data_IF_283359191549
#
_entry.id   IF_283359191549
#
_cell.length_a   1.000
_cell.length_b   1.000
_cell.length_c   1.000
_cell.angle_alpha   90.00
_cell.angle_beta   90.00
_cell.angle_gamma   90.00
#
_symmetry.space_group_name_H-M   'P 1'
#
loop_
_entity.id
_entity.type
_entity.pdbx_description
1 polymer ?
#
# COMPACT_ATOMS: atom_id res chain seq x y z
N UNK A 1 13.94 51.72 -33.49
CA UNK A 1 13.43 51.14 -35.12
C UNK A 1 11.92 49.54 -34.00
N UNK A 2 11.30 49.88 -34.36
CA UNK A 2 10.21 49.18 -34.16
C UNK A 2 10.16 47.69 -34.95
N UNK A 3 9.69 46.06 -34.20
CA UNK A 3 9.53 45.25 -34.85
C UNK A 3 9.05 44.00 -33.98
N UNK A 4 8.08 43.63 -34.72
CA UNK A 4 6.93 42.70 -33.76
C UNK A 4 7.28 41.44 -34.44
N UNK A 5 6.40 40.05 -34.36
CA UNK A 5 5.92 38.98 -34.60
C UNK A 5 6.74 38.30 -34.18
N UNK A 6 6.21 36.56 -33.62
CA UNK A 6 4.93 36.77 -33.63
C UNK A 6 4.55 35.05 -33.46
N UNK A 7 3.62 33.97 -33.21
CA UNK A 7 3.38 32.82 -32.54
C UNK A 7 3.56 31.81 -33.56
N UNK A 8 4.61 30.49 -33.68
CA UNK A 8 4.66 29.51 -34.37
C UNK A 8 3.38 28.13 -33.86
N UNK A 9 2.86 28.27 -34.12
CA UNK A 9 2.33 26.96 -34.00
C UNK A 9 2.75 25.79 -35.38
N UNK A 10 2.81 24.38 -35.08
CA UNK A 10 3.40 23.03 -36.06
C UNK A 10 2.05 22.08 -36.38
N UNK A 11 1.69 22.10 -37.54
CA UNK A 11 0.58 21.23 -38.06
C UNK A 11 0.92 19.90 -38.60
N UNK A 12 1.17 18.56 -37.99
CA UNK A 12 1.69 17.33 -38.50
C UNK A 12 0.59 16.59 -39.07
N UNK A 13 0.05 16.44 -39.76
CA UNK A 13 -1.09 15.53 -40.69
C UNK A 13 -0.15 14.36 -41.13
N UNK A 14 -0.08 13.39 -41.13
CA UNK A 14 0.50 12.04 -41.78
C UNK A 14 -0.24 11.87 -42.40
N UNK A 15 0.28 10.92 -44.10
CA UNK A 15 -0.80 10.24 -44.85
C UNK A 15 0.04 9.17 -45.06
N UNK A 16 -0.68 8.26 -45.26
CA UNK A 16 0.05 6.48 -45.88
C UNK A 16 0.09 6.71 -47.16
N UNK A 17 0.90 5.77 -47.66
CA UNK A 17 0.98 4.61 -48.90
C UNK A 17 2.36 3.74 -48.73
N UNK A 18 2.05 2.67 -48.96
CA UNK A 18 2.94 1.44 -49.19
C UNK A 18 3.46 0.95 -50.33
N UNK A 19 4.33 0.18 -50.07
CA UNK A 19 4.60 -1.37 -51.27
C UNK A 19 5.51 -2.56 -50.70
N UNK A 20 5.41 -3.71 -51.21
CA UNK A 20 6.12 -4.66 -50.41
C UNK A 20 7.18 -5.10 -50.84
N UNK A 21 7.37 -6.67 -51.42
CA UNK A 21 6.59 -8.03 -51.17
C UNK A 21 7.44 -8.84 -50.40
N UNK A 22 6.36 -10.42 -49.57
CA UNK A 22 7.10 -11.56 -49.59
C UNK A 22 7.03 -12.20 -48.69
N UNK A 23 6.09 -13.44 -47.96
CA UNK A 23 6.18 -14.84 -48.48
C UNK A 23 5.26 -15.57 -47.13
N UNK A 24 4.02 -16.54 -47.69
CA UNK A 24 3.67 -17.81 -47.33
C UNK A 24 3.08 -17.54 -45.47
N UNK A 25 2.19 -18.79 -45.38
CA UNK A 25 1.55 -19.49 -46.14
C UNK A 25 -0.05 -20.04 -45.05
N UNK A 26 -0.81 -20.16 -45.11
CA UNK A 26 -1.61 -21.07 -44.51
C UNK A 26 -3.42 -20.82 -44.62
N UNK A 27 -4.61 -21.63 -45.03
CA UNK A 27 -6.03 -21.46 -45.58
C UNK A 27 -6.44 -21.59 -44.76
N UNK A 28 -7.91 -21.51 -45.65
CA UNK A 28 -9.68 -21.93 -44.84
C UNK A 28 -10.34 -21.08 -43.96
N UNK A 29 -11.53 -20.29 -44.17
CA UNK A 29 -12.29 -20.88 -45.21
C UNK A 29 -13.80 -20.38 -44.11
N UNK A 30 -15.12 -20.07 -44.93
CA UNK A 30 -16.16 -19.62 -44.67
C UNK A 30 -16.91 -18.12 -44.05
N UNK A 31 -17.32 -17.62 -45.55
CA UNK A 31 -18.77 -17.44 -45.71
C UNK A 31 -19.69 -17.03 -44.83
N UNK A 32 -20.66 -16.04 -45.17
CA UNK A 32 -21.20 -15.91 -46.25
C UNK A 32 -21.70 -14.77 -46.38
N UNK A 33 -22.32 -14.27 -47.74
CA UNK A 33 -23.36 -12.92 -48.20
C UNK A 33 -24.54 -12.28 -47.69
N UNK A 34 -24.78 -11.11 -47.98
CA UNK A 34 -25.85 -10.05 -48.21
C UNK A 34 -25.96 -9.08 -48.37
N UNK A 35 -25.90 -8.18 -49.40
CA UNK A 35 -26.41 -8.10 -50.27
C UNK A 35 -27.70 -7.36 -50.46
N UNK A 36 -27.72 -5.94 -50.98
CA UNK A 36 -29.02 -5.44 -51.23
C UNK A 36 -28.84 -4.05 -50.91
N UNK A 37 -28.42 -3.42 -52.61
CA UNK A 37 -29.03 -3.12 -53.74
C UNK A 37 -29.61 -1.40 -52.79
N UNK A 38 -29.66 -0.03 -53.39
CA UNK A 38 -29.61 0.27 -54.42
C UNK A 38 -30.95 1.10 -54.65
N UNK A 39 -31.88 2.58 -55.11
CA UNK A 39 -30.93 3.60 -55.75
C UNK A 39 -31.63 4.56 -55.81
N UNK A 40 -31.10 5.83 -56.12
CA UNK A 40 -32.10 7.19 -56.86
C UNK A 40 -33.39 7.42 -56.35
N UNK A 41 -33.63 8.10 -55.79
CA UNK A 41 -34.93 9.21 -56.73
C UNK A 41 -34.86 11.13 -56.30
N UNK A 42 -34.46 11.77 -57.41
CA UNK A 42 -34.71 13.34 -58.07
C UNK A 42 -35.08 13.70 -57.71
N UNK A 43 -34.90 15.00 -57.10
CA UNK A 43 -36.20 15.84 -56.63
C UNK A 43 -35.21 17.62 -56.54
N UNK A 44 -35.28 18.94 -57.14
CA UNK A 44 -34.92 19.76 -57.31
C UNK A 44 -36.18 20.77 -56.60
N UNK A 45 -35.51 21.52 -56.28
CA UNK A 45 -36.20 23.59 -55.59
C UNK A 45 -34.89 24.03 -54.70
N UNK A 46 -34.78 25.55 -55.28
CA UNK A 46 -34.26 26.15 -54.86
C UNK A 46 -34.02 26.80 -53.30
N UNK A 47 -32.78 27.21 -53.23
CA UNK A 47 -32.52 28.12 -51.75
C UNK A 47 -33.31 29.42 -51.27
N UNK A 48 -32.84 30.29 -50.63
CA UNK A 48 -31.38 30.48 -49.73
C UNK A 48 -31.28 30.23 -48.47
N UNK A 49 -29.90 29.94 -47.87
CA UNK A 49 -29.41 30.33 -46.58
C UNK A 49 -29.85 29.87 -45.14
N UNK A 50 -29.73 28.49 -44.86
CA UNK A 50 -29.50 28.01 -43.75
C UNK A 50 -27.99 28.05 -43.39
N UNK A 51 -27.96 28.81 -41.78
CA UNK A 51 -26.62 28.73 -41.07
C UNK A 51 -26.44 27.68 -40.63
N UNK A 52 -25.10 26.81 -40.97
CA UNK A 52 -25.01 25.23 -40.09
C UNK A 52 -24.83 25.81 -38.74
N UNK A 53 -25.86 25.64 -38.02
CA UNK A 53 -26.03 24.87 -36.67
C UNK A 53 -24.75 24.00 -36.35
N UNK A 54 -23.38 24.72 -35.35
CA UNK A 54 -23.05 23.44 -35.10
C UNK A 54 -23.08 22.28 -34.32
N UNK A 55 -23.23 20.99 -35.16
CA UNK A 55 -23.15 19.97 -34.36
C UNK A 55 -22.94 20.40 -32.75
N UNK A 56 -23.95 19.64 -32.32
CA UNK A 56 -23.61 19.50 -30.28
C UNK A 56 -22.78 18.49 -30.06
N UNK A 57 -21.58 19.00 -28.93
CA UNK A 57 -20.35 18.22 -29.28
C UNK A 57 -20.92 16.83 -28.90
N UNK A 58 -20.36 15.98 -28.66
CA UNK A 58 -20.94 14.61 -28.52
C UNK A 58 -20.88 14.57 -26.73
N UNK A 59 -22.03 13.92 -26.28
CA UNK A 59 -21.86 13.48 -24.94
C UNK A 59 -20.65 12.68 -24.20
N UNK A 60 -20.67 13.52 -23.03
CA UNK A 60 -19.36 12.72 -22.43
C UNK A 60 -19.25 11.27 -22.00
N UNK A 61 -19.01 10.82 -22.79
CA UNK A 61 -18.58 9.14 -22.15
C UNK A 61 -18.00 9.11 -20.93
N UNK A 62 -18.63 8.08 -20.09
CA UNK A 62 -18.15 8.25 -19.19
C UNK A 62 -16.49 8.01 -18.69
N UNK A 63 -15.62 8.90 -17.85
CA UNK A 63 -14.44 8.41 -17.64
C UNK A 63 -13.55 9.75 -18.23
N UNK A 64 -14.16 10.65 -18.45
CA UNK A 64 -13.18 12.07 -19.44
C UNK A 64 -13.49 12.85 -18.51
N UNK A 65 -12.86 14.14 -17.24
CA UNK A 65 -13.14 14.92 -16.86
C UNK A 65 -12.51 15.94 -18.00
N UNK A 66 -13.03 17.09 -18.43
CA UNK A 66 -12.77 18.36 -19.12
C UNK A 66 -12.39 19.16 -18.04
N UNK A 67 -10.51 19.14 -17.83
CA UNK A 67 -10.04 20.20 -16.90
C UNK A 67 -10.03 21.55 -17.94
N UNK A 68 -11.34 22.50 -17.43
CA UNK A 68 -11.00 23.92 -17.77
C UNK A 68 -9.70 24.32 -17.23
N UNK A 69 -9.08 25.57 -18.06
CA UNK A 69 -7.82 26.39 -18.15
C UNK A 69 -8.20 26.90 -16.57
N UNK A 70 -7.51 27.03 -15.73
CA UNK A 70 -7.92 27.63 -14.51
C UNK A 70 -9.14 26.89 -13.10
N UNK A 71 -8.90 25.77 -13.35
CA UNK A 71 -9.24 24.52 -12.38
C UNK A 71 -8.34 23.90 -11.20
N UNK A 72 -7.55 24.73 -10.99
CA UNK A 72 -6.65 24.00 -10.09
C UNK A 72 -7.14 22.80 -9.12
N UNK A 73 -7.08 21.58 -9.52
CA UNK A 73 -7.71 20.65 -8.89
C UNK A 73 -7.93 20.29 -7.52
N UNK A 74 -8.94 20.39 -6.68
CA UNK A 74 -8.46 20.21 -5.14
C UNK A 74 -7.06 19.36 -5.01
N UNK A 75 -6.47 19.81 -4.45
CA UNK A 75 -5.34 19.50 -3.89
C UNK A 75 -5.55 18.03 -3.03
N UNK A 76 -5.34 16.85 -3.57
CA UNK A 76 -5.87 15.86 -2.64
C UNK A 76 -4.83 15.82 -1.26
N UNK A 77 -5.41 15.64 0.02
CA UNK A 77 -4.96 15.60 1.04
C UNK A 77 -3.52 14.78 1.02
N UNK A 78 -2.22 14.84 1.03
CA UNK A 78 -0.72 13.83 0.80
C UNK A 78 -0.60 14.11 2.86
N UNK A 79 0.15 12.94 2.64
CA UNK A 79 1.03 12.38 4.15
C UNK A 79 1.70 14.12 4.54
N UNK A 80 1.89 15.08 4.06
CA UNK A 80 2.38 16.42 4.21
C UNK A 80 1.74 17.16 5.13
N UNK A 81 0.44 16.99 4.17
CA UNK A 81 -0.69 18.17 5.15
C UNK A 81 -1.01 17.42 6.75
N UNK A 82 -0.28 16.05 6.50
CA UNK A 82 -0.93 15.33 8.43
C UNK A 82 0.09 15.55 9.32
N UNK A 83 0.91 16.11 8.91
CA UNK A 83 2.45 16.26 9.39
C UNK A 83 2.43 16.62 11.34
N UNK A 84 1.25 17.34 11.40
CA UNK A 84 0.51 17.49 12.53
C UNK A 84 0.26 16.48 13.51
N UNK A 85 -0.86 15.56 12.72
CA UNK A 85 -1.09 14.25 13.24
C UNK A 85 -0.59 13.32 13.72
N UNK A 86 0.19 13.22 14.73
CA UNK A 86 1.53 12.03 15.11
C UNK A 86 0.72 10.91 15.70
N UNK A 87 0.91 9.85 14.57
CA UNK A 87 0.46 8.99 15.09
C UNK A 87 0.40 8.12 16.29
N UNK A 88 0.06 7.19 17.32
CA UNK A 88 0.65 6.46 18.43
C UNK A 88 1.65 5.25 17.68
N UNK A 89 2.59 5.31 18.43
CA UNK A 89 3.61 4.00 18.05
C UNK A 89 3.31 2.83 18.54
N UNK A 90 3.25 1.45 18.01
CA UNK A 90 2.64 0.50 18.50
C UNK A 90 3.81 -0.24 19.57
N UNK A 91 3.75 -1.25 19.98
CA UNK A 91 4.46 -1.33 21.26
C UNK A 91 4.95 -2.83 20.37
N UNK A 92 6.31 -3.24 20.45
CA UNK A 92 6.86 -4.42 20.41
C UNK A 92 6.76 -5.47 21.71
N UNK A 93 6.70 -6.39 21.68
CA UNK A 93 6.83 -7.86 22.70
C UNK A 93 7.44 -8.32 21.85
N UNK A 94 7.63 -9.81 23.07
CA UNK A 94 7.82 -10.84 23.10
C UNK A 94 7.93 -12.02 23.75
N UNK A 95 8.10 -13.17 23.52
CA UNK A 95 8.18 -14.50 24.12
C UNK A 95 8.77 -15.73 24.37
N UNK A 96 9.70 -15.33 25.09
CA UNK A 96 10.03 -15.85 26.21
C UNK A 96 9.99 -14.19 26.71
N UNK A 97 10.35 -13.30 27.26
CA UNK A 97 10.14 -11.68 27.63
C UNK A 97 11.70 -11.72 28.00
N UNK A 98 12.60 -11.09 27.61
CA UNK A 98 14.26 -10.58 27.39
C UNK A 98 14.76 -11.89 27.72
N UNK A 99 14.45 -13.19 26.86
CA UNK A 99 15.76 -14.33 26.70
C UNK A 99 14.63 -15.09 25.78
N UNK A 100 15.83 -15.78 25.19
CA UNK A 100 15.68 -16.64 23.49
C UNK A 100 16.91 -17.70 23.90
N UNK A 101 16.21 -19.16 23.44
CA UNK A 101 16.43 -20.50 23.60
C UNK A 101 17.51 -20.31 21.92
N UNK A 102 18.35 -20.87 21.97
CA UNK A 102 19.27 -20.91 20.54
C UNK A 102 18.99 -22.69 20.21
N UNK A 103 18.55 -21.95 18.75
CA UNK A 103 17.77 -23.30 17.87
C UNK A 103 16.32 -23.21 17.90
N UNK A 104 15.76 -22.34 19.00
CA UNK A 104 14.11 -22.73 19.32
C UNK A 104 13.51 -21.19 18.70
N UNK A 105 12.33 -21.20 18.49
CA UNK A 105 11.40 -20.37 17.98
C UNK A 105 11.63 -18.98 18.99
N UNK A 106 11.34 -18.69 18.99
CA UNK A 106 11.12 -16.60 19.84
C UNK A 106 10.30 -15.88 19.11
N UNK A 107 8.75 -16.31 20.00
CA UNK A 107 7.66 -15.55 18.85
C UNK A 107 8.07 -13.86 19.53
N UNK A 108 7.44 -13.30 18.55
CA UNK A 108 7.58 -11.53 18.27
C UNK A 108 5.79 -10.95 18.32
N UNK A 109 5.45 -10.35 18.71
CA UNK A 109 4.37 -9.45 18.50
C UNK A 109 4.06 -7.95 18.70
N UNK A 110 2.89 -7.19 18.02
CA UNK A 110 3.48 -5.92 18.22
C UNK A 110 1.49 -5.74 19.08
N UNK A 111 1.50 -4.67 19.51
CA UNK A 111 0.57 -4.23 20.01
C UNK A 111 0.18 -2.82 19.92
N UNK A 112 -0.64 -2.36 19.40
CA UNK A 112 -1.22 -1.49 18.71
C UNK A 112 -2.57 -1.66 17.78
N UNK A 113 -3.15 -0.87 18.19
CA UNK A 113 -4.42 -1.10 16.63
C UNK A 113 -5.01 0.27 15.92
N UNK A 114 -5.72 0.05 15.41
CA UNK A 114 -6.38 1.37 14.57
C UNK A 114 -6.57 2.08 15.42
N UNK A 115 -6.58 3.44 15.27
CA UNK A 115 -6.75 5.33 16.13
C UNK A 115 -6.40 5.99 15.77
N UNK A 116 -8.00 7.22 15.85
CA UNK A 116 -8.31 7.96 15.54
C UNK A 116 -7.27 9.54 16.62
N UNK A 117 -6.52 10.13 15.57
CA UNK A 117 -6.17 11.51 16.40
C UNK A 117 -7.42 12.91 15.46
N UNK A 118 -7.73 13.47 16.53
CA UNK A 118 -8.29 15.02 16.05
C UNK A 118 -7.34 16.04 16.22
N UNK A 119 -7.49 17.08 15.35
CA UNK A 119 -6.57 18.00 15.22
C UNK A 119 -7.13 19.01 14.01
N UNK A 120 -6.26 19.87 13.75
CA UNK A 120 -6.76 21.21 12.36
C UNK A 120 -5.82 20.18 11.27
N UNK A 121 -6.70 20.44 9.95
CA UNK A 121 -5.84 19.78 8.88
C UNK A 121 -6.46 21.27 7.95
N UNK A 122 -5.60 22.08 7.09
CA UNK A 122 -5.86 23.00 6.32
C UNK A 122 -6.95 24.09 6.71
N UNK A 123 -6.86 24.61 8.01
CA UNK A 123 -7.65 25.76 8.25
C UNK A 123 -8.89 25.04 9.08
N UNK A 124 -8.81 23.57 8.79
CA UNK A 124 -10.39 22.92 9.66
C UNK A 124 -10.55 21.97 10.55
N UNK A 125 -11.20 21.79 11.33
CA UNK A 125 -11.46 20.80 12.21
C UNK A 125 -11.39 19.08 11.80
N UNK A 126 -10.43 18.30 11.96
CA UNK A 126 -10.55 17.11 11.35
C UNK A 126 -10.24 16.16 12.16
N UNK A 127 -10.82 14.90 11.65
CA UNK A 127 -9.85 13.56 12.11
C UNK A 127 -9.12 13.09 11.55
N UNK A 128 -7.99 12.33 11.77
CA UNK A 128 -7.25 11.49 11.19
C UNK A 128 -7.38 10.15 11.64
N UNK A 129 -7.50 8.82 10.70
CA UNK A 129 -7.37 7.75 11.00
C UNK A 129 -6.49 7.27 11.11
N UNK A 130 -5.58 6.35 11.64
CA UNK A 130 -4.05 5.49 11.28
C UNK A 130 -4.52 4.35 11.59
N UNK A 131 -4.07 3.61 10.96
CA UNK A 131 -4.44 2.14 10.74
C UNK A 131 -3.07 1.05 10.02
N UNK A 132 -2.45 0.10 11.16
CA UNK A 132 -1.57 -0.25 11.13
C UNK A 132 -1.31 -1.41 9.38
N UNK A 133 -0.52 -1.42 8.62
CA UNK A 133 -0.26 -2.30 7.56
C UNK A 133 0.80 -3.35 7.24
N UNK A 134 1.75 -2.72 7.96
CA UNK A 134 2.81 -4.03 8.00
C UNK A 134 4.05 -3.64 8.94
N UNK A 135 4.69 -4.59 9.24
CA UNK A 135 5.67 -4.70 10.07
C UNK A 135 7.01 -5.46 9.97
N UNK A 136 8.21 -4.34 10.14
CA UNK A 136 9.33 -4.70 9.51
C UNK A 136 9.89 -4.63 10.94
N UNK A 137 10.19 -6.07 11.23
CA UNK A 137 11.50 -6.30 12.73
C UNK A 137 12.57 -6.32 11.75
N UNK A 138 13.78 -6.02 12.58
CA UNK A 138 15.25 -6.21 12.62
C UNK A 138 15.46 -6.95 13.64
N UNK A 139 16.21 -8.37 13.74
CA UNK A 139 16.22 -8.93 15.04
C UNK A 139 17.39 -8.83 15.58
N UNK A 140 18.47 -7.54 14.58
CA UNK A 140 20.24 -7.47 15.56
C UNK A 140 20.69 -8.47 15.41
N UNK A 141 20.42 -10.00 14.71
CA UNK A 141 21.46 -10.65 14.57
C UNK A 141 22.09 -10.68 12.78
N UNK A 142 21.55 -9.39 12.16
CA UNK A 142 21.68 -9.50 10.83
C UNK A 142 20.61 -10.01 9.63
N UNK A 143 19.33 -10.71 10.59
CA UNK A 143 18.03 -10.91 10.19
C UNK A 143 17.23 -9.54 10.03
N UNK A 144 16.51 -9.77 9.09
CA UNK A 144 15.16 -8.82 9.07
C UNK A 144 13.97 -9.78 8.64
N UNK A 145 12.71 -9.54 8.84
CA UNK A 145 11.41 -9.90 8.44
C UNK A 145 10.50 -8.64 7.87
N UNK A 146 9.34 -8.88 6.64
CA UNK A 146 8.46 -7.81 6.61
C UNK A 146 7.17 -8.70 6.57
N UNK A 147 6.55 -8.40 7.21
CA UNK A 147 5.09 -9.06 8.06
C UNK A 147 4.10 -8.38 7.57
N UNK A 148 2.72 -8.91 7.30
CA UNK A 148 1.42 -8.27 7.10
C UNK A 148 0.65 -8.69 8.81
N UNK A 149 0.90 -9.16 9.20
CA UNK A 149 0.47 -9.45 10.77
C UNK A 149 0.81 -8.85 11.65
N UNK A 150 0.34 -8.25 12.56
CA UNK A 150 1.17 -8.05 14.18
C UNK A 150 1.43 -9.38 15.01
N UNK A 151 0.96 -10.32 14.90
CA UNK A 151 1.26 -11.45 15.68
C UNK A 151 0.43 -11.56 16.83
N UNK A 152 0.51 -12.53 17.26
CA UNK A 152 -0.53 -12.74 18.88
C UNK A 152 0.60 -13.15 19.57
N UNK A 153 -0.45 -13.44 21.22
CA UNK A 153 0.66 -14.33 22.38
C UNK A 153 0.75 -15.69 21.54
N UNK A 154 1.33 -16.73 22.06
CA UNK A 154 1.19 -18.44 22.33
C UNK A 154 -0.03 -18.71 22.70
N UNK A 155 -0.92 -18.44 24.26
CA UNK A 155 -1.43 -18.42 24.41
C UNK A 155 -3.21 -17.91 24.03
N UNK A 156 -2.57 -16.97 22.82
CA UNK A 156 -4.04 -16.48 22.22
C UNK A 156 -4.28 -17.35 21.02
N UNK A 157 -3.21 -17.92 20.40
CA UNK A 157 -2.94 -19.05 19.25
C UNK A 157 -3.16 -20.48 20.06
N UNK A 158 -3.27 -20.83 21.22
CA UNK A 158 -3.43 -22.19 21.68
C UNK A 158 -2.31 -22.76 21.09
N UNK A 159 -1.53 -22.67 21.37
CA UNK A 159 -0.48 -23.43 20.72
C UNK A 159 0.97 -23.11 22.15
N UNK A 160 2.07 -24.17 21.87
CA UNK A 160 3.08 -24.31 23.69
C UNK A 160 4.48 -23.71 22.87
N UNK A 161 4.99 -23.17 23.95
CA UNK A 161 5.83 -22.55 24.13
C UNK A 161 6.78 -23.01 23.02
N UNK A 162 7.49 -22.26 22.29
CA UNK A 162 8.49 -22.35 21.44
C UNK A 162 7.92 -23.14 20.58
N UNK A 163 7.00 -23.56 20.09
CA UNK A 163 6.07 -23.65 18.32
C UNK A 163 6.09 -22.11 17.61
N UNK A 164 6.25 -22.35 16.45
CA UNK A 164 6.66 -21.93 15.54
C UNK A 164 5.07 -20.78 15.37
N UNK A 165 5.20 -19.55 15.23
CA UNK A 165 4.29 -18.74 14.89
C UNK A 165 4.61 -17.76 13.65
N UNK A 166 3.65 -17.39 12.89
CA UNK A 166 3.92 -16.75 12.19
C UNK A 166 4.88 -15.27 11.61
N UNK A 167 5.12 -14.84 13.11
CA UNK A 167 6.18 -13.76 13.68
C UNK A 167 6.85 -14.32 13.94
N UNK A 168 7.35 -15.49 14.33
CA UNK A 168 8.73 -16.13 15.09
C UNK A 168 10.23 -16.13 14.41
N UNK A 169 11.07 -16.28 15.21
CA UNK A 169 12.54 -15.69 14.80
C UNK A 169 13.26 -17.08 15.50
N UNK A 170 14.09 -17.28 14.56
CA UNK A 170 14.88 -18.55 15.59
C UNK A 170 16.54 -17.61 15.48
N UNK A 171 17.60 -17.33 16.69
CA UNK A 171 18.82 -16.86 17.07
C UNK A 171 19.40 -18.55 16.83
N UNK A 172 20.56 -18.33 15.91
CA UNK A 172 21.60 -19.63 16.28
C UNK A 172 22.78 -19.43 16.93
N UNK A 173 23.29 -17.78 17.18
CA UNK A 173 24.47 -17.87 18.06
C UNK A 173 24.27 -17.23 19.54
N UNK A 174 24.77 -17.28 20.76
CA UNK A 174 24.95 -16.81 21.72
C UNK A 174 24.94 -16.00 21.90
N UNK A 175 24.11 -14.68 22.64
CA UNK A 175 24.61 -13.51 22.46
C UNK A 175 23.02 -12.31 23.22
N UNK A 176 23.25 -11.06 23.22
CA UNK A 176 22.43 -9.75 23.50
C UNK A 176 22.38 -9.27 22.10
N UNK A 177 20.70 -9.31 22.02
CA UNK A 177 20.44 -8.84 20.51
C UNK A 177 19.81 -7.64 20.82
N UNK A 178 19.87 -6.48 20.04
CA UNK A 178 18.57 -5.52 20.05
C UNK A 178 17.88 -5.71 18.98
N UNK A 179 16.34 -5.99 19.13
CA UNK A 179 15.20 -5.86 18.33
C UNK A 179 14.29 -4.95 18.16
N UNK A 180 14.32 -4.40 16.66
CA UNK A 180 13.73 -3.09 16.90
C UNK A 180 12.13 -3.58 15.36
N UNK A 181 11.63 -2.71 15.46
CA UNK A 181 10.14 -2.93 15.10
C UNK A 181 9.74 -1.88 14.10
N UNK A 182 9.53 -1.52 12.88
CA UNK A 182 8.72 -0.22 12.66
C UNK A 182 7.23 -0.66 12.05
N UNK A 183 6.55 0.08 12.07
CA UNK A 183 5.25 -0.15 11.43
C UNK A 183 5.00 0.58 10.24
N UNK A 184 4.57 0.30 9.41
CA UNK A 184 3.93 0.99 8.54
C UNK A 184 2.85 1.75 8.15
N UNK A 185 2.12 2.73 8.74
CA UNK A 185 0.65 2.97 9.09
C UNK A 185 -0.01 3.86 7.31
N UNK A 186 -1.20 3.41 7.18
CA UNK A 186 -1.91 4.38 6.52
C UNK A 186 -2.46 5.38 7.13
N UNK A 187 -3.07 6.00 6.21
CA UNK A 187 -3.86 6.70 6.68
C UNK A 187 -5.19 7.26 6.15
N UNK A 188 -6.47 7.96 6.63
CA UNK A 188 -7.82 8.69 6.28
C UNK A 188 -7.90 9.50 6.69
N UNK A 189 -8.51 10.73 6.69
CA UNK A 189 -9.07 11.49 6.89
C UNK A 189 -10.45 11.83 6.32
N UNK A 190 -10.79 12.63 7.18
CA UNK A 190 -12.57 13.53 7.36
C UNK A 190 -12.24 14.81 8.31
N UNK A 191 -13.55 15.59 7.46
CA UNK A 191 -13.78 16.99 8.19
C UNK A 191 -15.25 16.69 8.43
N UNK A 192 -15.53 17.62 10.06
CA UNK A 192 -16.49 17.66 9.97
C UNK A 192 -17.69 16.76 10.31
N UNK A 193 -17.44 15.01 10.62
CA UNK A 193 -17.19 14.30 10.88
C UNK A 193 -17.96 13.53 9.43
N UNK A 194 -17.73 13.53 8.30
CA UNK A 194 -18.24 13.15 7.29
C UNK A 194 -17.43 11.71 6.68
N UNK A 195 -16.98 11.72 5.86
CA UNK A 195 -16.62 10.09 5.30
C UNK A 195 -14.89 10.17 5.37
N UNK A 196 -14.83 8.82 5.34
CA UNK A 196 -13.26 8.54 5.18
C UNK A 196 -12.73 9.01 4.18
N UNK A 197 -11.74 9.58 3.97
CA UNK A 197 -10.85 9.85 2.40
C UNK A 197 -9.56 9.02 2.75
N UNK A 198 -9.25 8.19 2.15
CA UNK A 198 -7.61 7.56 2.33
C UNK A 198 -6.63 8.74 1.30
N UNK A 199 -5.32 8.37 2.10
CA UNK A 199 -4.44 9.75 1.81
C UNK A 199 -3.64 8.43 1.14
N UNK A 200 -2.90 8.25 0.11
CA UNK A 200 -2.35 7.81 -0.34
C UNK A 200 -0.69 7.90 0.34
N UNK A 201 0.04 6.23 0.43
CA UNK A 201 1.04 6.14 1.00
C UNK A 201 0.95 5.46 2.57
N UNK A 202 1.60 5.10 2.90
CA UNK A 202 1.97 4.71 4.62
C UNK A 202 3.27 5.87 4.80
N UNK A 203 3.00 5.57 5.97
CA UNK A 203 4.55 6.58 7.23
C UNK A 203 5.17 5.34 8.25
N UNK A 204 6.09 5.15 8.53
CA UNK A 204 7.18 4.01 8.95
C UNK A 204 6.99 4.64 10.06
N UNK A 205 6.37 4.47 11.59
CA UNK A 205 6.43 4.49 12.56
C UNK A 205 7.09 3.60 13.70
N UNK A 206 8.16 3.80 14.31
CA UNK A 206 9.24 3.23 15.17
C UNK A 206 8.55 2.80 16.01
N UNK A 207 8.75 1.27 16.66
CA UNK A 207 8.20 0.45 18.06
C UNK A 207 9.42 0.79 19.29
N UNK A 208 8.98 0.24 20.45
CA UNK A 208 9.82 0.49 21.42
C UNK A 208 10.99 -1.26 20.95
N UNK A 209 12.35 -0.68 21.05
CA UNK A 209 13.22 -2.08 21.52
C UNK A 209 13.02 -2.66 22.45
N UNK A 210 13.37 -3.78 22.01
CA UNK A 210 13.79 -5.23 23.09
C UNK A 210 15.28 -5.54 22.83
N UNK A 211 15.85 -5.88 24.67
CA UNK A 211 16.78 -6.55 24.06
C UNK A 211 16.74 -7.75 25.23
N UNK A 212 17.32 -8.48 24.18
CA UNK A 212 17.04 -10.02 24.62
C UNK A 212 18.59 -10.69 24.77
N UNK A 213 18.75 -11.70 25.42
CA UNK A 213 19.60 -12.70 25.63
C UNK A 213 18.97 -13.99 24.60
N UNK A 214 19.80 -14.35 23.84
CA UNK A 214 20.22 -15.88 23.37
C UNK A 214 20.96 -17.00 24.34
N UNK A 215 20.71 -17.66 24.65
CA UNK A 215 22.04 -18.93 25.23
C UNK A 215 21.23 -20.24 24.48
N UNK A 216 21.91 -20.81 25.32
CA UNK A 216 21.51 -22.71 25.63
C UNK A 216 20.58 -22.99 26.84
N UNK A 217 19.60 -23.72 26.97
CA UNK A 217 18.81 -24.62 27.40
C UNK A 217 19.97 -25.53 28.51
N UNK A 218 20.44 -25.72 29.73
CA UNK A 218 20.95 -26.69 30.20
C UNK A 218 19.65 -27.54 31.02
N UNK A 219 19.96 -28.46 30.50
CA UNK A 219 18.16 -29.50 31.17
C UNK A 219 19.48 -30.16 31.98
N UNK A 220 19.49 -29.78 33.68
CA UNK A 220 20.32 -29.84 34.79
C UNK A 220 19.19 -31.34 35.48
N UNK A 221 18.92 -32.20 35.43
CA UNK A 221 18.89 -33.29 36.32
C UNK A 221 18.59 -33.54 37.54
N UNK A 222 17.28 -32.42 38.54
CA UNK A 222 17.23 -32.44 39.92
C UNK A 222 17.54 -33.76 40.29
N UNK A 223 18.53 -34.13 41.00
CA UNK A 223 17.64 -35.59 41.92
C UNK A 223 17.38 -35.61 43.21
N UNK A 224 16.92 -34.37 43.39
CA UNK A 224 15.83 -34.27 44.52
C UNK A 224 15.11 -32.87 44.66
N UNK A 225 14.33 -33.08 44.86
CA UNK A 225 13.62 -31.88 45.55
C UNK A 225 13.86 -30.57 46.10
N UNK A 226 13.64 -29.40 45.89
CA UNK A 226 14.24 -28.31 46.79
C UNK A 226 14.18 -27.92 48.47
N UNK A 227 12.93 -29.02 48.28
CA UNK A 227 12.76 -28.94 50.03
C UNK A 227 13.78 -30.04 50.81
N UNK A 228 14.26 -30.76 49.78
CA UNK A 228 15.69 -31.96 49.95
C UNK A 228 16.72 -31.23 50.20
N UNK A 229 16.91 -30.40 49.00
CA UNK A 229 18.35 -29.74 48.51
C UNK A 229 18.21 -28.56 47.87
N UNK A 230 17.92 -27.97 49.26
CA UNK A 230 18.01 -26.13 49.08
C UNK A 230 19.15 -25.56 48.28
N UNK A 231 20.07 -26.06 48.02
CA UNK A 231 21.21 -25.36 47.15
C UNK A 231 21.74 -26.82 46.14
N UNK A 232 20.81 -27.40 45.87
CA UNK A 232 20.69 -27.79 44.53
C UNK A 232 20.54 -27.22 43.14
N UNK A 233 20.87 -27.39 42.03
CA UNK A 233 20.59 -26.73 40.71
C UNK A 233 19.35 -26.70 40.68
N UNK A 234 18.68 -25.39 40.81
CA UNK A 234 17.16 -25.19 40.39
C UNK A 234 16.61 -24.69 41.47
N UNK A 235 17.20 -24.72 42.59
CA UNK A 235 16.64 -24.38 44.04
C UNK A 235 17.54 -23.09 44.39
#
# INVERSE_FOLDING_TARGET
MSGSVGNGGVDLSGTQNGSGPGSGSGNAGSGNTGAGSGNSGNGAGGGPGSGTIPKPPPPPRDGYTVTMPGEELPTAVTLADIRSFVPHAAVARMEPNGWMVIGLHTNFYAVGSQHIVDGELLGRPASVRFTPSAYHWAYGDGSTANLSTKGSTWAAQRIAEFDPTPTSHIFRAAGTYTITLTVDVGAEYRFDGGGWIPIAGTLPVAANQLVATAGRADTVLVGRDCLAHPSGPGC
#
